data_IF_736650198082
#
_entry.id   IF_736650198082
#
_cell.length_a   1.000
_cell.length_b   1.000
_cell.length_c   1.000
_cell.angle_alpha   90.00
_cell.angle_beta   90.00
_cell.angle_gamma   90.00
#
_symmetry.space_group_name_H-M   'P 1'
#
loop_
_entity.id
_entity.type
_entity.pdbx_description
1 polymer ?
#
# COMPACT_ATOMS: atom_id res chain seq x y z
N UNK A 1 1.08 -16.87 -15.33
CA UNK A 1 2.37 -16.63 -14.80
C UNK A 1 3.87 -16.11 -15.56
N UNK A 2 4.21 -16.96 -16.94
CA UNK A 2 5.25 -16.40 -17.96
C UNK A 2 5.60 -14.91 -17.96
N UNK A 3 4.01 -14.27 -18.19
CA UNK A 3 4.18 -13.03 -18.97
C UNK A 3 4.53 -12.42 -17.36
N UNK A 4 4.12 -12.41 -16.27
CA UNK A 4 4.30 -11.67 -14.91
C UNK A 4 5.78 -11.71 -14.64
N UNK A 5 6.54 -13.13 -14.55
CA UNK A 5 8.02 -12.98 -14.53
C UNK A 5 8.72 -12.33 -15.58
N UNK A 6 8.60 -12.26 -16.96
CA UNK A 6 9.04 -11.30 -17.83
C UNK A 6 8.84 -9.91 -17.38
N UNK A 7 7.78 -9.34 -16.77
CA UNK A 7 7.44 -8.19 -16.29
C UNK A 7 8.04 -7.82 -14.97
N UNK A 8 8.30 -8.80 -14.46
CA UNK A 8 9.00 -8.39 -12.87
C UNK A 8 10.91 -8.28 -13.39
N UNK A 9 11.38 -9.22 -14.51
CA UNK A 9 13.06 -9.03 -14.97
C UNK A 9 12.77 -7.92 -15.33
N UNK A 10 12.03 -6.86 -15.54
CA UNK A 10 12.44 -5.54 -16.00
C UNK A 10 12.21 -4.56 -14.53
N UNK A 11 11.63 -4.56 -13.40
CA UNK A 11 11.90 -4.00 -12.58
C UNK A 11 13.52 -4.02 -12.29
N UNK A 12 13.77 -2.25 -11.80
CA UNK A 12 15.27 -1.96 -11.06
C UNK A 12 15.24 -0.88 -10.43
N UNK A 13 15.60 -0.62 -9.73
CA UNK A 13 15.69 0.64 -8.72
C UNK A 13 15.59 2.00 -9.43
N UNK A 14 16.11 1.92 -11.06
CA UNK A 14 15.81 3.22 -11.63
C UNK A 14 14.53 3.54 -12.01
N UNK A 15 13.23 2.55 -12.06
CA UNK A 15 11.79 2.68 -12.60
C UNK A 15 11.50 3.90 -11.50
N UNK A 16 10.73 4.80 -12.35
CA UNK A 16 10.32 5.95 -11.96
C UNK A 16 8.71 5.22 -11.48
N UNK A 17 7.64 6.28 -10.56
CA UNK A 17 6.30 5.79 -9.91
C UNK A 17 5.49 5.53 -11.08
N UNK A 18 5.59 6.49 -12.21
CA UNK A 18 4.74 5.98 -13.33
C UNK A 18 5.08 4.58 -13.79
N UNK A 19 6.03 4.09 -14.05
CA UNK A 19 6.42 2.88 -14.66
C UNK A 19 6.21 1.61 -13.82
N UNK A 20 5.92 1.74 -12.11
CA UNK A 20 5.60 0.56 -10.88
C UNK A 20 4.26 0.74 -11.38
N UNK A 21 3.47 1.93 -11.21
CA UNK A 21 1.87 2.25 -11.54
C UNK A 21 1.60 0.82 -13.14
N UNK A 22 2.61 1.32 -13.89
CA UNK A 22 2.19 0.59 -15.16
C UNK A 22 2.48 -0.64 -15.06
N UNK A 23 3.30 -1.18 -14.51
CA UNK A 23 3.47 -2.71 -13.61
C UNK A 23 2.89 -3.27 -13.01
N UNK A 24 2.32 -2.54 -12.46
CA UNK A 24 1.35 -2.94 -11.37
C UNK A 24 -0.39 -2.91 -12.04
N UNK A 25 -0.70 -2.47 -13.11
CA UNK A 25 -1.56 -2.48 -13.79
C UNK A 25 -1.73 -3.61 -14.94
N UNK A 26 -0.39 -3.98 -15.58
CA UNK A 26 -0.60 -5.24 -16.62
C UNK A 26 -0.68 -6.31 -15.52
N UNK A 27 -0.22 -6.19 -14.27
CA UNK A 27 -0.17 -7.42 -13.34
C UNK A 27 -1.14 -8.02 -13.02
N UNK A 28 -2.32 -6.29 -12.54
CA UNK A 28 -3.54 -6.91 -12.26
C UNK A 28 -4.45 -7.41 -13.72
N UNK A 29 -4.24 -6.89 -14.74
CA UNK A 29 -4.93 -7.49 -16.18
C UNK A 29 -4.29 -9.00 -15.87
N UNK A 30 -2.70 -9.80 -15.83
CA UNK A 30 -2.78 -10.91 -16.38
C UNK A 30 -3.28 -11.84 -14.98
N UNK A 31 -3.61 -11.05 -13.82
CA UNK A 31 -4.46 -12.09 -12.36
C UNK A 31 -5.83 -12.03 -12.88
N UNK A 32 -6.41 -11.47 -14.23
CA UNK A 32 -7.88 -11.07 -14.09
C UNK A 32 -8.61 -10.75 -13.76
N UNK A 33 -8.25 -9.19 -12.72
CA UNK A 33 -8.89 -8.23 -12.06
C UNK A 33 -8.76 -7.11 -12.24
N UNK A 34 -8.73 -7.27 -13.26
CA UNK A 34 -8.76 -5.51 -14.62
C UNK A 34 -10.31 -5.21 -14.22
N UNK A 35 -11.24 -5.78 -14.56
CA UNK A 35 -12.60 -5.49 -14.23
C UNK A 35 -13.39 -5.35 -12.86
N UNK A 36 -12.61 -5.55 -11.84
CA UNK A 36 -13.39 -5.86 -10.68
C UNK A 36 -13.64 -3.94 -10.73
N UNK A 37 -15.12 -3.90 -9.71
CA UNK A 37 -15.34 -2.45 -9.76
C UNK A 37 -14.44 -1.97 -8.57
N UNK A 38 -14.58 -0.73 -8.07
CA UNK A 38 -13.63 0.33 -7.41
C UNK A 38 -14.05 -0.34 -6.15
N UNK A 39 -15.35 -0.54 -5.77
CA UNK A 39 -16.03 -0.75 -4.64
C UNK A 39 -15.39 -2.04 -4.14
N UNK A 40 -14.74 -3.07 -4.99
CA UNK A 40 -14.55 -4.79 -4.52
C UNK A 40 -12.96 -4.16 -4.27
N UNK A 41 -12.29 -3.17 -5.05
CA UNK A 41 -10.83 -2.76 -4.57
C UNK A 41 -10.86 -2.04 -3.10
N UNK A 42 -11.67 -1.14 -2.64
CA UNK A 42 -11.72 -0.47 -1.12
C UNK A 42 -11.92 -1.65 -0.22
N UNK A 43 -12.62 -3.07 -1.08
CA UNK A 43 -12.96 -3.82 0.08
C UNK A 43 -11.47 -4.37 0.58
N UNK A 44 -10.88 -4.56 -1.03
CA UNK A 44 -9.52 -5.48 -0.64
C UNK A 44 -8.45 -4.48 0.27
N UNK A 45 -8.66 -3.17 -0.28
CA UNK A 45 -7.98 -2.23 0.25
C UNK A 45 -7.48 -2.56 1.89
N UNK A 46 -8.79 -2.37 2.51
CA UNK A 46 -9.34 -2.51 3.80
C UNK A 46 -9.03 -3.77 4.58
N UNK A 47 -8.69 -5.34 3.82
CA UNK A 47 -8.45 -6.21 3.94
C UNK A 47 -6.82 -6.31 4.39
N UNK A 48 -6.10 -5.59 3.41
CA UNK A 48 -4.70 -5.39 3.50
C UNK A 48 -4.23 -4.49 4.60
N UNK A 49 -4.69 -3.57 4.82
CA UNK A 49 -4.73 -2.77 6.14
C UNK A 49 -5.25 -3.35 6.94
N UNK A 50 -5.73 -4.69 7.13
CA UNK A 50 -6.68 -5.23 8.73
C UNK A 50 -5.20 -6.00 8.73
N UNK A 51 -4.53 -7.11 7.89
CA UNK A 51 -3.21 -7.52 7.81
C UNK A 51 -2.10 -6.61 8.89
N UNK A 52 -2.06 -5.81 7.58
CA UNK A 52 -0.57 -4.81 8.22
C UNK A 52 -1.13 -4.28 9.65
N UNK A 53 -2.29 -4.05 9.99
CA UNK A 53 -2.59 -3.61 11.54
C UNK A 53 -2.19 -4.64 12.58
N UNK A 54 -2.59 -5.98 12.29
CA UNK A 54 -2.37 -7.57 12.53
C UNK A 54 -1.06 -7.69 12.64
N UNK A 55 -0.37 -7.25 11.54
CA UNK A 55 1.18 -7.83 11.34
C UNK A 55 2.02 -6.25 12.84
N UNK A 56 1.60 -5.48 12.28
CA UNK A 56 2.23 -4.22 13.44
C UNK A 56 1.75 -3.94 15.03
N UNK A 57 0.61 -4.88 15.25
CA UNK A 57 0.46 -5.14 16.37
C UNK A 57 0.82 -6.46 17.06
N UNK A 58 1.44 -7.14 16.50
CA UNK A 58 2.20 -8.51 17.22
C UNK A 58 4.07 -8.04 17.50
N UNK A 59 4.13 -6.56 16.97
CA UNK A 59 5.15 -6.10 17.44
C UNK A 59 5.46 -4.95 18.78
N UNK A 60 4.14 -4.76 19.15
CA UNK A 60 3.73 -4.42 19.90
C UNK A 60 4.28 -5.49 21.77
N UNK A 61 5.05 -4.51 22.35
CA UNK A 61 5.10 -5.62 23.79
C UNK A 61 4.34 -5.89 24.90
N UNK A 62 3.64 -4.59 24.88
CA UNK A 62 2.09 -4.60 25.69
C UNK A 62 1.18 -5.05 25.27
N UNK A 63 0.91 -5.38 23.69
CA UNK A 63 -0.18 -5.86 23.38
C UNK A 63 -0.12 -7.20 23.77
N UNK A 64 -1.13 -8.23 24.32
CA UNK A 64 -1.71 -9.40 24.63
C UNK A 64 -1.62 -10.03 23.20
N UNK A 65 -0.79 -10.86 23.17
CA UNK A 65 -0.71 -11.63 21.81
C UNK A 65 -0.32 -13.15 22.38
N UNK A 66 -1.64 -14.07 22.12
CA UNK A 66 -1.45 -15.37 22.18
C UNK A 66 0.16 -15.91 20.97
N UNK A 67 0.84 -15.65 22.11
CA UNK A 67 2.41 -16.16 21.57
C UNK A 67 1.74 -17.83 20.81
N UNK A 68 1.16 -19.01 21.40
CA UNK A 68 1.06 -19.89 20.84
C UNK A 68 0.03 -20.33 19.99
N UNK A 69 -0.59 -19.69 19.52
CA UNK A 69 -1.26 -19.75 18.14
C UNK A 69 -0.95 -18.89 16.80
N UNK A 70 0.65 -18.28 16.91
CA UNK A 70 1.25 -17.68 15.91
C UNK A 70 2.07 -18.89 14.85
N UNK A 71 1.28 -19.59 14.34
CA UNK A 71 1.70 -20.05 12.71
C UNK A 71 1.38 -19.84 11.79
N UNK A 72 1.41 -18.56 11.53
CA UNK A 72 2.07 -17.54 10.58
C UNK A 72 2.32 -16.11 11.43
N UNK A 73 3.75 -16.10 11.12
CA UNK A 73 3.90 -14.64 11.03
C UNK A 73 4.14 -14.07 9.44
N UNK A 74 3.38 -13.26 9.49
CA UNK A 74 3.18 -12.37 8.37
C UNK A 74 4.17 -11.12 8.38
N UNK A 75 4.83 -10.91 7.34
CA UNK A 75 5.56 -9.85 7.29
C UNK A 75 5.51 -8.38 7.51
N UNK A 76 5.78 -7.32 7.74
CA UNK A 76 5.21 -5.95 7.91
C UNK A 76 5.85 -5.59 7.08
N UNK A 77 6.66 -5.76 5.85
CA UNK A 77 7.21 -5.31 4.72
C UNK A 77 6.29 -6.25 3.74
N UNK A 78 5.84 -7.39 3.94
CA UNK A 78 4.81 -8.07 2.84
C UNK A 78 3.71 -7.42 2.99
N UNK A 79 3.12 -6.98 3.85
CA UNK A 79 1.80 -6.33 4.06
C UNK A 79 1.40 -4.95 3.55
N UNK A 80 2.91 -4.16 3.91
CA UNK A 80 2.97 -2.81 3.38
C UNK A 80 2.81 -2.44 1.90
N UNK A 81 3.61 -4.12 1.63
CA UNK A 81 3.21 -3.99 -0.21
C UNK A 81 2.34 -3.91 -0.79
N UNK A 82 1.79 -5.28 -0.27
CA UNK A 82 0.32 -5.47 -0.24
C UNK A 82 -0.90 -3.99 -0.40
N UNK A 83 -1.02 -3.52 0.52
CA UNK A 83 -1.94 -2.11 0.67
C UNK A 83 -1.23 -1.24 -0.20
N UNK A 84 -0.42 -1.18 -0.48
CA UNK A 84 0.70 -0.02 -2.04
C UNK A 84 -0.59 -1.10 -3.06
N UNK A 85 0.01 -1.78 -3.46
CA UNK A 85 -0.41 -2.99 -4.59
C UNK A 85 -1.89 -2.41 -4.96
N UNK A 86 -2.69 -2.57 -3.68
CA UNK A 86 -4.35 -2.68 -3.94
C UNK A 86 -4.57 -1.07 -4.19
N UNK A 87 -3.59 0.34 -3.68
CA UNK A 87 -3.81 1.09 -3.71
C UNK A 87 -3.50 1.93 -5.20
N UNK A 88 -2.37 1.57 -5.44
CA UNK A 88 -2.09 1.60 -7.21
C UNK A 88 -3.37 1.06 -7.86
N UNK A 89 -3.48 0.12 -7.80
CA UNK A 89 -4.93 -0.53 -8.83
C UNK A 89 -6.17 0.12 -8.65
N UNK A 90 -6.66 0.74 -7.47
CA UNK A 90 -7.40 1.73 -7.61
C UNK A 90 -7.05 3.18 -8.36
N UNK A 91 -5.90 3.48 -7.84
CA UNK A 91 -5.62 4.79 -8.78
C UNK A 91 -5.61 4.47 -10.42
N UNK A 92 -5.48 2.92 -11.22
CA UNK A 92 -5.57 2.29 -12.23
C UNK A 92 -6.63 2.67 -12.36
N UNK A 93 -7.77 2.39 -11.27
CA UNK A 93 -9.35 1.94 -12.15
C UNK A 93 -9.70 3.45 -12.06
N UNK A 94 -9.69 4.17 -11.32
CA UNK A 94 -10.29 5.01 -11.00
C UNK A 94 -9.35 6.65 -12.16
N UNK A 95 -8.68 5.91 -13.00
CA UNK A 95 -7.93 6.64 -14.26
C UNK A 95 -6.89 7.83 -13.57
N UNK A 96 -6.67 7.87 -12.19
CA UNK A 96 -5.41 8.81 -11.39
C UNK A 96 -3.89 8.08 -11.57
N UNK A 97 -3.36 9.36 -12.16
CA UNK A 97 -1.56 9.72 -12.24
C UNK A 97 -0.90 9.45 -10.65
N UNK A 98 -0.69 8.57 -10.11
CA UNK A 98 -0.04 8.72 -8.42
C UNK A 98 0.78 9.54 -8.51
N UNK A 99 2.01 9.55 -9.47
CA UNK A 99 2.88 10.61 -9.27
C UNK A 99 2.05 12.21 -9.32
N UNK A 100 1.01 12.40 -9.85
CA UNK A 100 0.75 13.81 -10.20
C UNK A 100 0.05 14.24 -9.28
N UNK A 101 -0.70 13.45 -8.73
CA UNK A 101 -1.60 13.28 -7.56
C UNK A 101 -0.92 13.56 -5.89
N UNK A 102 0.59 13.22 -5.86
CA UNK A 102 1.32 12.95 -5.33
C UNK A 102 1.80 14.81 -5.13
N UNK A 103 2.55 15.16 -6.33
CA UNK A 103 3.00 16.45 -6.36
C UNK A 103 1.54 17.38 -6.13
N UNK A 104 0.44 17.74 -6.60
CA UNK A 104 -0.73 18.15 -6.39
C UNK A 104 -0.95 18.42 -4.99
N UNK A 105 -0.94 17.39 -4.11
CA UNK A 105 -0.53 17.13 -2.62
C UNK A 105 -0.17 17.82 -2.26
N UNK A 106 1.18 17.96 -2.27
CA UNK A 106 2.33 18.55 -1.63
C UNK A 106 2.40 19.73 -1.92
N UNK A 107 1.99 20.20 -3.26
CA UNK A 107 1.97 21.80 -3.32
C UNK A 107 1.13 22.46 -2.08
N UNK A 108 -0.64 21.66 -1.53
CA UNK A 108 -1.19 22.09 -0.97
C UNK A 108 -0.29 21.94 0.57
N UNK A 109 -0.18 20.96 0.55
CA UNK A 109 0.46 20.91 2.19
C UNK A 109 1.80 21.61 2.43
N UNK A 110 2.33 22.14 1.77
CA UNK A 110 3.27 23.42 1.49
C UNK A 110 2.81 24.42 2.11
N UNK A 111 1.60 25.25 1.51
CA UNK A 111 1.18 25.87 1.90
C UNK A 111 0.36 26.31 2.81
N UNK A 112 -0.01 25.15 3.94
CA UNK A 112 -0.76 24.56 5.18
C UNK A 112 0.27 25.27 5.89
N UNK A 113 -0.30 26.05 7.03
CA UNK A 113 0.57 26.08 8.52
C UNK A 113 -0.23 25.18 9.02
N UNK A 114 0.71 23.87 9.64
CA UNK A 114 0.12 22.66 10.83
C UNK A 114 0.30 23.79 12.03
N UNK A 115 -0.46 24.26 12.68
CA UNK A 115 -0.26 24.64 14.19
C UNK A 115 -0.36 22.78 14.82
N UNK A 116 1.04 22.61 15.33
CA UNK A 116 0.99 21.59 15.99
C UNK A 116 0.27 21.56 17.46
N UNK A 117 -1.04 21.44 17.75
CA UNK A 117 -1.44 21.49 18.80
C UNK A 117 -0.53 20.97 20.01
N UNK A 118 -0.14 22.47 20.77
CA UNK A 118 1.10 21.90 22.07
C UNK A 118 0.47 21.15 23.84
N UNK A 119 0.18 20.12 23.10
CA UNK A 119 -0.67 19.11 24.14
C UNK A 119 -0.26 17.43 23.56
N UNK A 120 0.92 17.05 23.55
CA UNK A 120 1.30 15.90 23.40
C UNK A 120 3.04 15.85 23.87
N UNK A 121 3.42 16.58 24.71
CA UNK A 121 4.77 16.37 25.72
C UNK A 121 3.98 14.71 26.38
N UNK A 122 4.28 14.08 25.77
CA UNK A 122 4.63 12.46 26.03
C UNK A 122 6.01 12.14 25.84
N UNK A 123 6.71 12.16 26.95
CA UNK A 123 7.74 11.69 27.38
C UNK A 123 7.79 10.30 27.50
N UNK A 124 8.81 9.73 27.03
CA UNK A 124 9.25 8.56 27.25
C UNK A 124 8.90 7.26 25.86
#
# INVERSE_FOLDING_TARGET
MKKQSELYELLNEKNTLNEIQNYIKEVIKIRGFSEQKVQDKMLLLLEETGELAKAIRKTIPEASVDYERIENYTDIEEEVADVFIVLVSICNRLNINLYDAIIKKEEKNIKRQWKLNAGENNEQ
#
